data_IF_901650312362
#
_entry.id   IF_901650312362
#
_cell.length_a   1.000
_cell.length_b   1.000
_cell.length_c   1.000
_cell.angle_alpha   90.00
_cell.angle_beta   90.00
_cell.angle_gamma   90.00
#
_symmetry.space_group_name_H-M   'P 1'
#
loop_
_entity.id
_entity.type
_entity.pdbx_description
1 polymer ?
#
# COMPACT_ATOMS: atom_id res chain seq x y z
N UNK A 1 -5.34 -10.34 4.44
CA UNK A 1 -4.77 -11.25 3.49
C UNK A 1 -5.90 -12.21 2.92
N UNK A 2 -6.98 -11.93 1.93
CA UNK A 2 -8.17 -11.92 1.59
C UNK A 2 -8.20 -12.52 0.19
N UNK A 3 -8.04 -14.33 0.69
CA UNK A 3 -8.36 -15.27 -0.72
C UNK A 3 -9.85 -15.45 -0.56
N UNK A 4 -10.53 -15.64 -2.10
CA UNK A 4 -11.63 -16.21 -2.72
C UNK A 4 -11.64 -17.30 -3.00
N UNK A 5 -12.64 -18.06 -1.87
CA UNK A 5 -12.39 -19.58 -2.16
C UNK A 5 -12.95 -20.61 -1.35
N UNK A 6 -14.24 -21.07 -1.47
CA UNK A 6 -14.52 -22.39 -0.63
C UNK A 6 -14.79 -23.40 -1.93
N UNK A 7 -14.55 -24.03 -2.43
CA UNK A 7 -15.39 -25.56 -2.99
C UNK A 7 -15.25 -26.14 -2.17
N UNK A 8 -16.10 -26.91 -1.65
CA UNK A 8 -16.17 -27.99 -0.55
C UNK A 8 -16.37 -29.36 -1.32
N UNK A 9 -15.03 -29.80 -2.05
CA UNK A 9 -14.89 -30.98 -1.80
C UNK A 9 -13.10 -31.20 -2.52
N UNK A 10 -12.63 -31.57 -1.88
CA UNK A 10 -11.26 -32.22 -2.14
C UNK A 10 -10.13 -32.05 -3.15
N UNK A 11 -10.65 -31.48 -4.09
CA UNK A 11 -9.20 -31.63 -5.55
C UNK A 11 -9.19 -30.17 -6.47
N UNK A 12 -9.76 -28.71 -5.61
CA UNK A 12 -10.15 -27.52 -6.46
C UNK A 12 -10.40 -26.06 -6.53
N UNK A 13 -8.33 -26.36 -5.80
CA UNK A 13 -7.91 -25.14 -5.37
C UNK A 13 -7.36 -24.03 -6.45
N UNK A 14 -7.41 -23.95 -7.33
CA UNK A 14 -7.07 -22.82 -8.40
C UNK A 14 -8.12 -22.08 -9.13
N UNK A 15 -7.22 -20.41 -9.36
CA UNK A 15 -8.00 -19.66 -10.27
C UNK A 15 -8.34 -19.50 -11.53
N UNK A 16 -7.61 -20.61 -12.49
CA UNK A 16 -7.77 -20.92 -13.60
C UNK A 16 -9.31 -22.17 -13.45
N UNK A 17 -9.22 -23.00 -12.69
CA UNK A 17 -10.44 -23.59 -12.15
C UNK A 17 -11.78 -22.98 -12.04
N UNK A 18 -11.89 -21.69 -11.29
CA UNK A 18 -12.71 -20.75 -11.09
C UNK A 18 -13.06 -19.86 -12.61
N UNK A 19 -12.51 -19.40 -13.21
CA UNK A 19 -12.60 -18.77 -14.06
C UNK A 19 -13.25 -19.70 -15.38
N UNK A 20 -12.59 -20.76 -15.80
CA UNK A 20 -13.28 -22.71 -16.52
C UNK A 20 -14.92 -22.62 -15.89
N UNK A 21 -15.23 -22.57 -14.74
CA UNK A 21 -16.04 -22.68 -13.99
C UNK A 21 -17.30 -21.69 -14.45
N UNK A 22 -16.99 -20.36 -14.12
CA UNK A 22 -17.79 -19.27 -14.29
C UNK A 22 -18.37 -19.16 -16.18
N UNK A 23 -17.30 -19.81 -17.05
CA UNK A 23 -17.02 -19.50 -18.27
C UNK A 23 -18.48 -20.72 -19.09
N UNK A 24 -18.31 -21.85 -18.34
CA UNK A 24 -19.21 -23.22 -18.82
C UNK A 24 -20.32 -22.79 -18.18
N UNK A 25 -20.24 -21.99 -17.54
CA UNK A 25 -21.66 -21.49 -16.96
C UNK A 25 -22.41 -22.17 -15.78
N UNK A 26 -21.08 -22.94 -15.12
CA UNK A 26 -21.71 -24.08 -14.05
C UNK A 26 -22.10 -23.08 -12.67
N UNK A 27 -21.35 -22.28 -12.53
CA UNK A 27 -20.97 -21.34 -11.75
C UNK A 27 -22.17 -19.79 -11.79
N UNK A 28 -22.79 -19.28 -11.67
CA UNK A 28 -23.00 -17.87 -12.01
C UNK A 28 -22.64 -17.13 -11.06
N UNK A 29 -21.32 -16.05 -11.67
CA UNK A 29 -21.02 -15.10 -10.52
C UNK A 29 -21.91 -13.77 -9.50
N UNK A 30 -23.14 -13.61 -10.66
CA UNK A 30 -24.29 -12.75 -9.95
C UNK A 30 -24.97 -13.43 -8.76
N UNK A 31 -25.14 -15.21 -8.99
CA UNK A 31 -25.68 -15.90 -7.86
C UNK A 31 -24.77 -16.16 -6.67
N UNK A 32 -23.46 -16.13 -7.02
CA UNK A 32 -22.65 -16.08 -5.78
C UNK A 32 -22.68 -14.88 -4.74
N UNK A 33 -22.68 -13.74 -5.57
CA UNK A 33 -22.39 -12.24 -4.19
C UNK A 33 -23.71 -11.28 -4.70
N UNK A 34 -24.65 -11.46 -3.98
CA UNK A 34 -25.84 -10.52 -3.67
C UNK A 34 -25.21 -9.47 -3.19
N UNK A 35 -25.53 -8.15 -4.02
CA UNK A 35 -25.85 -6.68 -3.80
C UNK A 35 -26.07 -5.92 -2.69
N UNK A 36 -26.60 -7.43 -1.87
CA UNK A 36 -26.89 -6.61 -0.06
C UNK A 36 -26.17 -7.61 0.53
N UNK A 37 -25.59 -8.60 0.17
CA UNK A 37 -24.12 -9.24 1.34
C UNK A 37 -22.76 -8.14 1.15
N UNK A 38 -22.52 -7.66 -0.28
CA UNK A 38 -21.68 -6.87 -0.15
C UNK A 38 -22.02 -5.47 0.61
N UNK A 39 -23.09 -5.06 0.57
CA UNK A 39 -23.25 -3.99 1.02
C UNK A 39 -23.38 -3.74 2.49
N UNK A 40 -23.78 -5.33 3.17
CA UNK A 40 -23.87 -4.81 4.67
C UNK A 40 -22.45 -5.34 5.05
N UNK A 41 -21.57 -5.97 4.48
CA UNK A 41 -20.04 -5.96 5.25
C UNK A 41 -19.40 -4.74 4.54
N UNK A 42 -19.08 -4.23 3.52
CA UNK A 42 -19.20 -2.89 3.73
C UNK A 42 -19.94 -1.54 4.81
N UNK A 43 -20.90 -2.33 5.37
CA UNK A 43 -21.14 -1.14 6.78
C UNK A 43 -20.42 -1.33 8.01
N UNK A 44 -19.59 -2.76 8.39
CA UNK A 44 -18.63 -2.75 9.29
C UNK A 44 -17.28 -1.77 9.30
N UNK A 45 -17.09 -1.48 7.90
CA UNK A 45 -15.78 -0.51 8.11
C UNK A 45 -16.10 0.51 7.53
N UNK A 46 -17.31 1.05 7.69
CA UNK A 46 -17.93 2.74 7.99
C UNK A 46 -17.07 3.22 8.78
N UNK A 47 -17.21 3.14 10.35
CA UNK A 47 -16.60 3.91 11.30
C UNK A 47 -15.51 3.57 11.73
N UNK A 48 -14.40 3.27 11.58
CA UNK A 48 -13.16 3.01 10.71
C UNK A 48 -12.68 4.11 9.49
N UNK A 49 -13.25 3.50 8.79
CA UNK A 49 -12.84 5.75 7.24
C UNK A 49 -13.28 6.28 7.91
N UNK A 50 -14.26 6.87 8.60
CA UNK A 50 -15.11 7.75 8.60
C UNK A 50 -14.16 8.32 9.51
N UNK A 51 -13.97 7.78 10.74
CA UNK A 51 -12.54 8.58 11.69
C UNK A 51 -11.69 8.90 11.03
N UNK A 52 -10.73 7.68 9.89
CA UNK A 52 -9.74 8.35 9.56
C UNK A 52 -9.79 9.09 8.65
N UNK A 53 -11.08 9.58 7.99
CA UNK A 53 -11.09 10.23 6.97
C UNK A 53 -11.55 11.84 7.44
N UNK A 54 -12.33 11.77 8.81
CA UNK A 54 -12.49 12.73 9.80
C UNK A 54 -10.99 13.47 10.13
N UNK A 55 -9.89 12.48 10.68
CA UNK A 55 -8.82 12.64 11.15
C UNK A 55 -7.65 13.20 9.97
N UNK A 56 -7.70 12.68 9.05
CA UNK A 56 -7.19 13.61 7.51
C UNK A 56 -8.15 14.58 7.58
N UNK A 57 -8.66 14.91 7.32
CA UNK A 57 -9.72 16.41 6.42
C UNK A 57 -9.37 17.15 7.91
N UNK A 58 -9.62 16.73 9.40
CA UNK A 58 -8.69 17.91 10.33
C UNK A 58 -7.87 18.48 10.28
N UNK A 59 -6.73 17.57 10.29
CA UNK A 59 -5.37 17.87 9.74
C UNK A 59 -4.94 18.66 8.58
N UNK A 60 -5.51 18.39 7.88
CA UNK A 60 -5.79 19.48 6.53
C UNK A 60 -6.59 20.69 6.46
N UNK A 61 -7.43 20.77 7.24
CA UNK A 61 -7.56 22.27 7.31
C UNK A 61 -7.04 23.09 8.06
N UNK A 62 -6.45 22.45 9.01
CA UNK A 62 -5.17 23.16 10.45
C UNK A 62 -3.77 23.32 8.66
N UNK A 63 -3.52 22.62 8.52
CA UNK A 63 -2.27 22.89 7.81
C UNK A 63 -2.53 24.48 7.15
N UNK A 64 -3.75 24.10 5.69
CA UNK A 64 -4.16 25.04 4.58
C UNK A 64 -4.51 26.37 5.62
N UNK A 65 -4.89 26.40 6.95
CA UNK A 65 -5.19 27.54 7.55
C UNK A 65 -3.89 28.16 8.04
N UNK A 66 -3.08 27.20 8.31
CA UNK A 66 -1.33 27.69 8.97
C UNK A 66 -0.87 28.18 7.57
N UNK A 67 -1.40 27.51 6.39
CA UNK A 67 -0.39 28.34 5.01
C UNK A 67 -1.09 29.33 4.60
N UNK A 68 -1.96 29.64 4.74
CA UNK A 68 -3.19 30.90 4.39
C UNK A 68 -2.80 32.34 5.49
N UNK A 69 -2.62 31.92 7.06
CA UNK A 69 -1.99 32.84 7.63
C UNK A 69 -0.54 33.37 7.90
N UNK A 70 0.17 32.54 6.86
CA UNK A 70 2.01 32.61 7.29
C UNK A 70 2.20 32.30 8.11
N UNK A 71 1.94 31.40 9.01
CA UNK A 71 2.47 30.84 9.93
C UNK A 71 3.29 29.53 9.74
N UNK A 72 4.26 29.07 10.82
CA UNK A 72 5.55 28.21 9.94
C UNK A 72 4.59 26.81 10.66
N UNK A 73 4.73 26.02 9.62
CA UNK A 73 4.25 24.79 9.35
C UNK A 73 5.62 23.41 10.38
N UNK A 74 5.57 22.77 11.36
CA UNK A 74 6.26 22.02 12.36
C UNK A 74 6.74 21.13 11.10
N UNK A 75 7.77 20.70 11.62
CA UNK A 75 8.66 19.38 10.80
C UNK A 75 7.46 18.29 10.96
N UNK A 76 6.60 18.01 11.93
CA UNK A 76 5.95 16.86 12.38
C UNK A 76 5.00 16.91 11.43
N UNK A 77 4.10 18.18 11.27
CA UNK A 77 3.28 18.46 10.24
C UNK A 77 3.75 18.39 8.69
N UNK A 78 4.58 18.45 8.75
CA UNK A 78 5.10 18.85 7.28
C UNK A 78 5.32 16.85 6.87
N UNK A 79 5.66 15.89 7.69
CA UNK A 79 5.79 14.76 7.58
C UNK A 79 4.82 13.70 7.66
N UNK A 80 3.26 14.41 8.62
CA UNK A 80 2.13 13.99 8.03
C UNK A 80 1.65 14.22 6.99
N UNK A 81 1.31 15.61 6.20
CA UNK A 81 0.99 16.23 5.12
C UNK A 81 1.75 15.11 4.40
N UNK A 82 2.79 14.55 4.48
CA UNK A 82 3.61 13.55 3.16
C UNK A 82 2.66 12.03 3.02
N UNK A 83 2.03 11.14 4.28
CA UNK A 83 1.34 10.51 4.53
C UNK A 83 -0.19 10.16 4.44
N UNK A 84 -0.73 11.80 4.52
CA UNK A 84 -2.15 12.26 4.04
C UNK A 84 -2.38 12.15 2.40
N UNK A 85 -1.34 13.10 1.85
CA UNK A 85 -1.03 12.94 0.10
C UNK A 85 -1.25 11.44 -0.25
N UNK A 86 -0.35 10.77 0.18
CA UNK A 86 0.07 9.08 -0.25
C UNK A 86 -1.65 8.54 0.40
N UNK A 87 -1.94 8.54 1.44
CA UNK A 87 -3.26 8.07 1.54
C UNK A 87 -4.44 8.54 0.21
N UNK A 88 -4.72 9.53 0.18
CA UNK A 88 -5.63 10.13 -0.53
C UNK A 88 -5.33 9.47 -1.72
N UNK A 89 -4.02 9.49 -2.40
CA UNK A 89 -3.59 9.24 -3.42
C UNK A 89 -3.85 7.51 -3.55
N UNK A 90 -3.91 6.46 -3.10
CA UNK A 90 -4.51 5.30 -2.55
C UNK A 90 -5.83 5.07 -2.46
N UNK A 91 -6.52 5.89 -1.61
CA UNK A 91 -7.62 6.05 -2.03
C UNK A 91 -8.34 6.40 -3.01
N UNK A 92 -8.16 7.26 -4.10
CA UNK A 92 -8.72 7.63 -4.93
C UNK A 92 -8.33 6.61 -6.29
N UNK A 93 -7.01 6.19 -6.00
CA UNK A 93 -6.58 5.02 -6.88
C UNK A 93 -7.64 3.68 -6.37
N UNK A 94 -8.05 3.35 -5.86
CA UNK A 94 -9.13 2.21 -4.72
C UNK A 94 -10.05 2.64 -5.05
N UNK A 95 -10.27 3.45 -5.58
CA UNK A 95 -12.26 4.13 -5.61
C UNK A 95 -13.12 3.08 -6.06
N UNK A 96 -12.61 2.35 -7.28
CA UNK A 96 -13.70 2.36 -8.24
C UNK A 96 -12.79 0.40 -7.83
N UNK A 97 -12.24 -0.06 -7.01
CA UNK A 97 -12.17 -1.72 -6.20
C UNK A 97 -12.88 -1.80 -5.56
N UNK A 98 -13.63 -2.95 -5.27
CA UNK A 98 -15.24 -3.22 -4.46
C UNK A 98 -13.65 -3.52 -3.32
N UNK A 99 -13.89 -2.94 -1.89
CA UNK A 99 -13.19 -2.99 -1.48
C UNK A 99 -13.72 -4.71 -0.08
N UNK A 100 -13.13 -5.11 0.47
CA UNK A 100 -13.43 -6.23 1.68
C UNK A 100 -14.15 -7.81 0.92
N UNK A 101 -13.49 -8.87 1.02
CA UNK A 101 -14.40 -9.85 1.23
C UNK A 101 -13.69 -10.65 2.57
N UNK A 102 -13.90 -10.14 3.59
CA UNK A 102 -13.13 -10.86 4.74
C UNK A 102 -13.92 -12.21 5.06
N UNK A 103 -14.58 -12.83 3.72
CA UNK A 103 -15.50 -13.82 3.89
C UNK A 103 -14.94 -14.82 3.27
N UNK A 104 -14.61 -16.09 3.36
CA UNK A 104 -14.46 -17.10 2.46
C UNK A 104 -16.16 -17.22 1.89
N UNK A 105 -15.63 -17.17 0.60
CA UNK A 105 -16.98 -17.42 0.14
C UNK A 105 -17.60 -18.64 -0.48
N UNK A 106 -18.29 -19.41 -0.30
CA UNK A 106 -18.52 -20.95 -0.60
C UNK A 106 -19.00 -21.26 -2.11
N UNK A 107 -18.65 -21.57 -2.93
CA UNK A 107 -19.03 -20.86 -4.71
C UNK A 107 -20.12 -22.04 -4.84
N UNK A 108 -19.90 -23.55 -4.84
CA UNK A 108 -20.85 -24.42 -4.49
C UNK A 108 -20.73 -25.74 -3.28
N UNK A 109 -21.62 -26.13 -2.80
CA UNK A 109 -21.44 -27.41 -2.38
C UNK A 109 -21.99 -28.42 -2.52
N UNK A 110 -21.48 -29.57 -3.28
CA UNK A 110 -22.16 -30.50 -3.25
C UNK A 110 -21.89 -31.47 -2.48
N UNK A 111 -23.63 -31.78 -1.81
CA UNK A 111 -23.63 -33.01 -0.62
C UNK A 111 -23.17 -34.19 -1.05
N UNK A 112 -23.29 -34.67 -2.10
CA UNK A 112 -22.80 -35.92 -2.87
C UNK A 112 -21.87 -36.13 -3.98
N UNK A 113 -21.53 -36.73 -4.43
CA UNK A 113 -20.17 -36.65 -5.19
C UNK A 113 -20.20 -35.63 -6.62
N UNK A 114 -18.86 -34.84 -6.92
CA UNK A 114 -18.61 -33.78 -7.92
C UNK A 114 -19.75 -34.40 -8.92
N UNK A 115 -20.26 -33.59 -10.08
CA UNK A 115 -20.31 -34.06 -11.67
C UNK A 115 -19.41 -34.29 -12.31
N UNK A 116 -19.18 -35.60 -12.67
CA UNK A 116 -17.86 -35.83 -14.32
C UNK A 116 -17.48 -34.71 -15.14
N UNK A 117 -18.60 -33.80 -15.54
CA UNK A 117 -18.41 -32.60 -16.09
C UNK A 117 -17.67 -31.91 -15.97
N UNK A 118 -17.86 -30.90 -14.43
CA UNK A 118 -17.39 -30.20 -13.56
C UNK A 118 -15.94 -30.57 -13.97
N UNK A 119 -15.59 -32.06 -13.12
CA UNK A 119 -13.75 -32.57 -12.94
C UNK A 119 -13.35 -32.73 -14.13
N UNK A 120 -13.99 -33.03 -15.20
CA UNK A 120 -13.08 -32.63 -16.74
C UNK A 120 -12.37 -31.57 -17.01
N UNK A 121 -13.60 -30.25 -16.34
CA UNK A 121 -13.30 -28.96 -16.90
C UNK A 121 -11.83 -28.92 -15.94
N UNK A 122 -11.97 -29.28 -14.43
CA UNK A 122 -11.06 -29.24 -13.74
C UNK A 122 -9.41 -29.78 -14.32
N UNK A 123 -9.74 -30.78 -14.41
CA UNK A 123 -8.65 -31.91 -14.91
C UNK A 123 -8.08 -30.96 -16.43
N UNK A 124 -8.74 -30.42 -17.26
CA UNK A 124 -8.47 -29.84 -18.67
C UNK A 124 -7.46 -29.09 -18.25
N UNK A 125 -8.10 -27.97 -16.97
CA UNK A 125 -7.70 -26.68 -16.47
C UNK A 125 -6.27 -26.56 -15.50
N UNK A 126 -6.02 -28.23 -14.77
CA UNK A 126 -4.98 -28.44 -13.76
C UNK A 126 -3.96 -28.49 -14.19
N UNK A 127 -3.46 -28.47 -15.92
CA UNK A 127 -2.33 -28.64 -16.33
C UNK A 127 -1.92 -27.30 -16.75
N UNK A 128 -1.45 -26.54 -15.64
CA UNK A 128 -0.48 -25.42 -15.70
C UNK A 128 0.85 -25.22 -15.08
N UNK A 129 1.78 -24.83 -15.61
CA UNK A 129 3.31 -24.83 -15.31
C UNK A 129 3.74 -24.47 -13.66
N UNK A 130 4.83 -25.17 -13.44
CA UNK A 130 5.41 -24.57 -12.33
C UNK A 130 6.05 -23.42 -12.08
N UNK A 131 4.54 -22.83 -11.19
CA UNK A 131 5.42 -22.06 -10.67
C UNK A 131 6.64 -22.26 -9.57
N UNK A 132 7.64 -20.99 -9.67
CA UNK A 132 9.02 -20.96 -9.01
C UNK A 132 8.86 -21.19 -7.79
N UNK A 133 7.18 -20.83 -7.34
CA UNK A 133 7.13 -20.88 -5.50
C UNK A 133 6.75 -22.44 -5.24
N UNK A 134 7.03 -23.56 -6.29
CA UNK A 134 6.74 -25.13 -5.62
C UNK A 134 5.86 -25.40 -5.35
N UNK A 135 4.94 -24.28 -4.62
CA UNK A 135 3.68 -24.81 -3.92
C UNK A 135 2.59 -26.07 -4.59
N UNK A 136 2.60 -27.07 -3.91
CA UNK A 136 1.39 -28.11 -4.24
C UNK A 136 0.46 -27.36 -3.47
N UNK A 137 -0.98 -27.47 -4.86
CA UNK A 137 -2.21 -26.33 -3.96
C UNK A 137 -2.46 -28.26 -3.57
N UNK A 138 -2.36 -28.21 -2.64
CA UNK A 138 -3.40 -28.95 -2.31
C UNK A 138 -4.83 -29.03 -1.58
N UNK A 139 -5.83 -29.56 -2.16
CA UNK A 139 -6.86 -30.12 -1.49
C UNK A 139 -7.46 -29.30 -0.44
N UNK A 140 -8.79 -28.31 -0.92
CA UNK A 140 -8.91 -27.28 0.28
C UNK A 140 -8.41 -25.81 0.59
N UNK A 141 -7.00 -26.08 -0.26
CA UNK A 141 -5.94 -24.56 -0.37
C UNK A 141 -6.96 -23.34 -0.67
N UNK A 142 -7.15 -22.48 -0.26
CA UNK A 142 -7.16 -20.82 -0.38
C UNK A 142 -6.56 -20.77 -1.58
N UNK A 143 -7.57 -20.20 -2.83
CA UNK A 143 -7.22 -19.13 -4.22
C UNK A 143 -7.26 -18.13 -3.34
N UNK A 144 -5.83 -17.74 -3.70
CA UNK A 144 -5.41 -16.35 -3.54
C UNK A 144 -5.90 -15.27 -4.55
N UNK A 145 -6.62 -14.67 -3.62
CA UNK A 145 -7.19 -13.28 -4.37
C UNK A 145 -5.83 -12.22 -4.58
N UNK A 146 -5.19 -12.92 -5.57
CA UNK A 146 -3.90 -12.18 -5.49
C UNK A 146 -4.46 -11.50 -7.50
N UNK A 147 -4.58 -10.07 -7.97
CA UNK A 147 -4.54 -10.13 -9.05
C UNK A 147 -2.88 -10.34 -9.58
N UNK A 148 -2.71 -11.20 -10.10
CA UNK A 148 -1.28 -10.86 -10.42
C UNK A 148 -0.96 -10.60 -12.01
N UNK A 149 -1.85 -10.16 -12.50
CA UNK A 149 -1.42 -9.29 -13.84
C UNK A 149 -0.39 -8.63 -13.45
N UNK A 150 0.55 -8.48 -12.33
CA UNK A 150 1.76 -7.61 -12.19
C UNK A 150 2.20 -8.63 -13.74
N UNK A 151 2.30 -8.35 -15.07
CA UNK A 151 2.67 -8.95 -16.17
C UNK A 151 3.95 -7.86 -16.18
N UNK A 152 4.55 -8.54 -16.12
CA UNK A 152 6.29 -7.73 -15.88
C UNK A 152 6.60 -6.85 -14.76
N UNK A 153 7.67 -7.60 -13.54
CA UNK A 153 8.06 -6.32 -12.48
C UNK A 153 8.75 -4.93 -13.08
N UNK A 154 9.07 -4.97 -14.60
CA UNK A 154 9.02 -3.97 -15.43
C UNK A 154 8.13 -2.59 -15.13
N UNK A 155 6.63 -3.44 -15.35
CA UNK A 155 5.84 -2.53 -15.62
C UNK A 155 5.06 -1.51 -13.88
N UNK A 156 5.67 -2.42 -13.04
CA UNK A 156 5.58 -2.15 -11.34
C UNK A 156 6.57 -0.86 -10.72
N UNK A 157 7.82 -1.49 -11.51
CA UNK A 157 9.12 -0.39 -10.97
C UNK A 157 9.02 1.10 -10.89
N UNK A 158 8.43 1.59 -11.92
CA UNK A 158 8.50 3.23 -12.18
C UNK A 158 7.29 3.41 -11.72
N UNK A 159 5.65 3.27 -11.40
CA UNK A 159 4.80 3.53 -10.32
C UNK A 159 5.11 3.54 -9.28
N UNK A 160 5.83 2.58 -8.64
CA UNK A 160 6.36 2.62 -7.15
C UNK A 160 7.66 3.47 -7.16
N UNK A 161 8.27 3.62 -7.88
CA UNK A 161 9.44 4.43 -7.93
C UNK A 161 8.62 5.82 -7.84
N UNK A 162 8.19 6.14 -8.40
CA UNK A 162 7.31 7.72 -8.83
C UNK A 162 6.43 7.86 -7.10
N UNK A 163 5.28 6.78 -7.04
CA UNK A 163 4.92 7.21 -5.76
C UNK A 163 5.91 7.18 -4.28
N UNK A 164 6.77 6.82 -4.37
CA UNK A 164 7.81 6.68 -3.67
C UNK A 164 8.40 8.06 -3.58
N UNK A 165 8.83 8.75 -4.47
CA UNK A 165 9.44 10.04 -4.50
C UNK A 165 8.70 10.93 -3.84
N UNK A 166 7.30 10.82 -4.50
CA UNK A 166 6.21 12.05 -4.14
C UNK A 166 6.01 11.86 -2.29
N UNK A 167 5.91 10.43 -1.81
CA UNK A 167 5.96 10.33 -0.69
C UNK A 167 6.80 11.01 0.49
N UNK A 168 8.06 10.99 -0.30
CA UNK A 168 9.29 11.04 0.64
C UNK A 168 10.01 12.79 0.37
N UNK A 169 9.82 13.56 -1.06
CA UNK A 169 9.71 14.58 -1.51
C UNK A 169 9.19 15.48 -0.40
N UNK A 170 8.07 15.37 0.12
CA UNK A 170 7.97 16.51 0.69
C UNK A 170 8.64 16.57 2.18
N UNK A 171 9.56 16.04 2.21
CA UNK A 171 10.70 16.65 3.70
C UNK A 171 11.37 17.81 3.42
N UNK A 172 12.04 17.67 1.50
CA UNK A 172 12.51 18.52 0.89
C UNK A 172 11.99 20.06 1.20
N UNK A 173 10.31 20.05 0.71
CA UNK A 173 9.68 21.20 1.45
C UNK A 173 10.27 22.14 2.87
N UNK A 174 10.68 21.10 3.58
CA UNK A 174 11.65 21.58 4.72
C UNK A 174 13.25 21.92 4.80
N UNK A 175 13.42 22.31 3.45
CA UNK A 175 15.20 22.92 3.38
C UNK A 175 15.46 24.00 4.05
N UNK A 176 13.92 25.50 3.96
CA UNK A 176 14.46 26.62 5.05
C UNK A 176 14.03 26.54 6.13
N UNK A 177 13.80 25.17 6.83
CA UNK A 177 13.20 25.43 8.65
C UNK A 177 14.54 25.59 9.58
N UNK A 178 13.88 26.61 10.39
CA UNK A 178 15.00 27.12 11.17
C UNK A 178 15.26 25.86 12.00
N UNK A 179 16.47 25.53 12.36
CA UNK A 179 16.98 24.53 13.26
C UNK A 179 17.85 24.45 14.41
N UNK A 180 18.10 24.33 15.78
CA UNK A 180 18.56 24.45 16.83
C UNK A 180 20.08 24.77 16.53
N UNK A 181 20.73 23.99 15.38
CA UNK A 181 21.80 24.06 14.72
C UNK A 181 22.21 24.15 13.25
N UNK A 182 23.42 24.33 12.93
CA UNK A 182 23.79 24.01 11.31
C UNK A 182 24.03 22.44 11.08
N UNK A 183 24.66 21.81 12.15
CA UNK A 183 24.36 20.01 12.04
C UNK A 183 23.10 19.59 11.90
N UNK A 184 22.53 20.11 12.80
CA UNK A 184 21.09 19.28 12.48
C UNK A 184 20.31 19.81 11.16
N UNK A 185 20.43 21.18 10.31
CA UNK A 185 19.70 21.22 9.20
C UNK A 185 20.81 20.68 8.18
N UNK A 186 22.19 20.28 8.27
CA UNK A 186 22.05 19.24 7.15
C UNK A 186 21.65 18.08 7.27
N UNK A 187 21.90 17.65 9.00
CA UNK A 187 21.00 15.93 9.07
C UNK A 187 19.69 15.88 8.56
N UNK A 188 19.12 17.06 8.50
CA UNK A 188 17.82 17.12 8.00
C UNK A 188 17.47 16.96 5.99
N UNK A 189 18.69 17.56 5.66
CA UNK A 189 19.07 18.07 4.52
C UNK A 189 19.53 16.66 3.66
N UNK A 190 20.61 16.26 4.07
CA UNK A 190 20.71 15.27 4.05
C UNK A 190 19.96 13.98 3.45
N UNK A 191 19.32 13.37 5.06
CA UNK A 191 18.42 12.36 4.99
C UNK A 191 17.43 12.36 4.09
N UNK A 192 17.07 13.51 4.27
CA UNK A 192 16.17 13.97 3.44
C UNK A 192 15.86 13.50 1.47
N UNK A 193 17.47 13.77 1.36
CA UNK A 193 17.92 13.71 -0.31
C UNK A 193 18.18 12.34 -0.02
N UNK A 194 18.53 11.96 0.59
CA UNK A 194 18.87 10.22 0.65
C UNK A 194 17.40 9.62 0.70
N UNK A 195 16.68 9.88 1.62
CA UNK A 195 14.86 9.24 1.59
C UNK A 195 14.44 9.33 0.33
N UNK A 196 14.48 10.09 -0.63
CA UNK A 196 13.96 10.62 -1.45
C UNK A 196 14.36 9.57 -2.73
N UNK A 197 15.81 9.93 -2.63
CA UNK A 197 16.78 9.40 -3.79
C UNK A 197 16.96 7.77 -3.80
N UNK A 198 17.16 7.14 -2.99
CA UNK A 198 17.83 5.74 -2.16
C UNK A 198 16.73 4.73 -3.05
N UNK A 199 15.50 4.61 -2.92
CA UNK A 199 14.76 3.56 -3.48
C UNK A 199 14.57 3.86 -4.83
N UNK A 200 14.58 4.46 -5.52
CA UNK A 200 14.69 4.66 -6.93
C UNK A 200 15.89 4.65 -7.66
N UNK A 201 16.62 5.28 -7.13
CA UNK A 201 18.25 4.64 -7.62
C UNK A 201 18.31 2.91 -7.39
N UNK A 202 18.55 2.78 -6.33
CA UNK A 202 18.56 0.93 -5.95
C UNK A 202 17.56 0.20 -7.05
N UNK A 203 16.19 0.29 -7.24
CA UNK A 203 15.33 -0.29 -8.26
C UNK A 203 15.44 -0.17 -9.53
N UNK A 204 16.10 1.23 -9.90
CA UNK A 204 16.01 1.67 -10.94
C UNK A 204 17.66 0.29 -11.53
N UNK A 205 18.51 0.67 -10.37
CA UNK A 205 20.45 -0.04 -10.57
C UNK A 205 19.62 -1.58 -10.66
N UNK A 206 18.89 -1.77 -9.86
CA UNK A 206 18.62 -3.75 -9.99
C UNK A 206 18.18 -3.81 -11.02
N UNK A 207 17.08 -2.98 -11.58
CA UNK A 207 16.66 -3.43 -13.28
C UNK A 207 17.12 -3.57 -13.46
N UNK A 208 18.49 -2.39 -14.19
CA UNK A 208 18.99 -3.05 -15.00
C UNK A 208 20.18 -4.08 -14.73
N UNK A 209 21.00 -4.42 -13.72
CA UNK A 209 21.81 -5.71 -13.57
C UNK A 209 20.98 -6.68 -14.16
N UNK A 210 19.88 -7.21 -13.08
CA UNK A 210 18.96 -8.04 -13.63
C UNK A 210 18.71 -8.55 -15.10
N UNK A 211 18.82 -7.54 -15.89
CA UNK A 211 18.53 -7.72 -17.24
C UNK A 211 19.38 -8.70 -18.01
N UNK A 212 21.18 -8.56 -16.82
CA UNK A 212 22.29 -9.05 -17.39
C UNK A 212 22.28 -10.77 -17.26
N UNK A 213 22.99 -11.02 -18.36
CA UNK A 213 23.35 -12.56 -18.11
C UNK A 213 24.57 -13.00 -17.38
N UNK A 214 24.94 -11.84 -16.47
CA UNK A 214 26.22 -12.18 -15.75
C UNK A 214 25.81 -12.65 -14.38
N UNK A 215 26.02 -13.24 -13.85
CA UNK A 215 25.78 -13.53 -12.24
C UNK A 215 25.96 -12.84 -11.25
N UNK A 216 27.27 -12.42 -11.25
CA UNK A 216 28.69 -11.75 -10.39
C UNK A 216 27.43 -10.37 -10.77
N UNK A 217 26.82 -9.65 -11.16
CA UNK A 217 25.86 -8.43 -11.49
C UNK A 217 25.11 -8.69 -10.54
N UNK A 218 24.07 -9.55 -10.86
CA UNK A 218 23.40 -10.19 -10.00
C UNK A 218 23.76 -9.42 -8.24
N UNK A 219 24.66 -10.44 -8.00
CA UNK A 219 25.52 -10.28 -6.32
C UNK A 219 25.38 -8.88 -6.03
N UNK A 220 26.31 -7.99 -7.21
CA UNK A 220 26.02 -6.59 -6.87
C UNK A 220 25.10 -5.87 -7.05
N UNK A 221 23.77 -5.96 -7.54
CA UNK A 221 22.55 -5.56 -7.63
C UNK A 221 22.26 -5.57 -6.57
N UNK A 222 22.02 -6.99 -5.88
CA UNK A 222 21.78 -7.46 -4.32
C UNK A 222 22.60 -6.30 -3.10
N UNK A 223 23.72 -6.88 -3.34
CA UNK A 223 24.63 -5.86 -2.56
C UNK A 223 24.38 -4.42 -2.29
N UNK A 224 24.42 -3.67 -3.61
CA UNK A 224 23.69 -2.20 -3.94
C UNK A 224 22.30 -2.10 -2.94
N UNK A 225 20.98 -2.80 -3.59
CA UNK A 225 20.47 -2.93 -2.92
C UNK A 225 20.32 -3.42 -1.65
N UNK A 226 21.08 -3.88 -0.51
CA UNK A 226 20.82 -3.60 0.83
C UNK A 226 21.66 -2.81 1.28
N UNK A 227 22.86 -2.16 1.20
CA UNK A 227 23.29 -0.76 1.10
C UNK A 227 22.87 0.33 1.38
N UNK A 228 21.72 0.53 0.33
CA UNK A 228 20.87 1.45 0.35
C UNK A 228 19.41 1.35 0.81
N UNK A 229 19.64 0.26 1.02
CA UNK A 229 18.42 -0.17 2.49
C UNK A 229 18.62 0.01 3.45
N UNK A 230 20.06 -0.70 3.60
CA UNK A 230 20.43 0.45 5.09
C UNK A 230 20.36 1.99 5.55
N UNK A 231 21.08 2.90 4.37
CA UNK A 231 20.85 3.47 4.21
C UNK A 231 19.63 4.20 4.14
N UNK A 232 18.89 3.86 3.59
CA UNK A 232 17.40 4.46 3.50
C UNK A 232 16.74 4.35 5.47
N UNK A 233 16.93 3.24 6.25
CA UNK A 233 15.86 2.75 7.53
C UNK A 233 16.86 3.92 8.25
N UNK A 234 18.08 4.23 7.98
CA UNK A 234 19.27 4.63 9.14
C UNK A 234 18.50 6.84 8.92
N UNK A 235 18.38 6.97 7.43
CA UNK A 235 17.99 7.87 7.33
C UNK A 235 16.23 8.33 7.69
N UNK A 236 15.45 7.82 7.54
CA UNK A 236 14.17 7.36 7.98
C UNK A 236 14.27 7.97 9.61
N UNK A 237 14.94 7.01 10.32
CA UNK A 237 15.58 6.95 12.06
C UNK A 237 15.61 8.52 12.21
N UNK A 238 16.54 9.00 11.57
CA UNK A 238 17.27 10.29 11.40
C UNK A 238 16.27 11.05 11.42
N UNK A 239 15.22 11.03 10.47
CA UNK A 239 14.47 12.03 9.67
C UNK A 239 13.22 12.16 11.14
N UNK A 240 12.74 10.90 11.41
CA UNK A 240 12.26 11.00 12.30
C UNK A 240 12.53 11.76 14.46
N UNK A 241 13.91 11.24 13.86
CA UNK A 241 14.49 11.81 15.18
C UNK A 241 14.68 13.67 15.48
N UNK A 242 14.60 13.79 14.55
CA UNK A 242 15.04 15.63 13.37
C UNK A 242 12.97 15.97 13.61
N UNK A 243 12.22 15.25 13.10
CA UNK A 243 10.75 15.72 13.35
C UNK A 243 10.18 15.93 15.00
N UNK A 244 10.79 15.03 15.98
CA UNK A 244 10.42 15.11 17.25
C UNK A 244 11.12 16.06 18.06
N UNK A 245 12.56 15.98 17.40
CA UNK A 245 13.30 17.04 18.56
C UNK A 245 13.35 18.46 18.04
N UNK A 246 12.40 18.52 16.41
CA UNK A 246 11.93 20.25 16.32
C UNK A 246 10.93 20.94 16.85
N UNK A 247 9.66 19.41 17.65
CA UNK A 247 9.01 20.20 18.42
C UNK A 247 9.65 21.07 19.50
N UNK A 248 10.36 20.69 20.32
CA UNK A 248 10.81 21.50 21.15
C UNK A 248 11.69 22.71 20.89
N UNK A 249 11.59 22.93 19.69
CA UNK A 249 12.88 24.60 18.85
C UNK A 249 11.61 25.30 18.22
N UNK A 250 10.26 25.05 18.35
CA UNK A 250 9.68 25.82 17.46
C UNK A 250 9.46 27.12 17.39
N UNK A 251 9.59 28.24 16.50
CA UNK A 251 9.45 29.32 16.74
C UNK A 251 7.81 29.73 16.79
N UNK A 252 8.07 30.84 17.89
CA UNK A 252 6.72 31.14 18.44
C UNK A 252 5.27 31.07 17.67
N UNK A 253 5.52 31.64 16.13
CA UNK A 253 4.61 31.12 15.38
C UNK A 253 3.79 29.93 15.61
N UNK A 254 4.22 28.87 15.50
CA UNK A 254 3.69 27.51 15.23
C UNK A 254 2.71 27.09 16.90
N UNK A 255 3.03 28.07 17.83
CA UNK A 255 2.27 28.02 19.12
C UNK A 255 0.97 28.69 18.96
N UNK A 256 0.64 29.80 17.89
CA UNK A 256 -0.44 30.29 17.89
C UNK A 256 -1.44 28.94 17.12
N UNK A 257 -2.77 29.78 17.71
CA UNK A 257 -4.44 28.88 17.73
C UNK A 257 -4.30 28.90 16.48
N UNK A 258 -4.61 28.14 15.59
CA UNK A 258 -5.70 29.49 13.96
C UNK A 258 -6.97 29.47 14.69
N UNK A 259 -7.52 30.53 14.03
CA UNK A 259 -8.79 30.71 14.20
C UNK A 259 -9.97 29.90 14.07
N UNK A 260 -9.58 29.00 13.55
CA UNK A 260 -10.78 27.25 13.39
C UNK A 260 -10.64 26.85 14.72
N UNK A 261 -9.48 26.75 15.70
CA UNK A 261 -8.80 25.75 16.51
C UNK A 261 -9.74 26.47 17.71
N UNK A 262 -9.80 28.15 17.96
CA UNK A 262 -10.22 29.10 19.01
C UNK A 262 -12.04 29.03 18.82
N UNK A 263 -12.66 28.90 17.67
CA UNK A 263 -13.70 28.62 17.22
C UNK A 263 -14.52 27.31 17.71
N UNK A 264 -13.83 26.43 18.30
CA UNK A 264 -14.08 25.08 18.53
C UNK A 264 -14.76 25.36 20.10
N UNK A 265 -15.88 26.01 20.56
CA UNK A 265 -15.95 25.11 22.05
C UNK A 265 -15.22 24.15 22.46
N UNK A 266 -14.34 24.38 23.38
CA UNK A 266 -13.78 23.49 24.48
C UNK A 266 -14.60 22.58 25.45
N UNK A 267 -14.33 21.05 25.03
CA UNK A 267 -15.44 20.97 26.02
C UNK A 267 -14.54 20.18 26.84
N UNK A 268 -14.09 20.93 28.32
CA UNK A 268 -13.44 20.65 29.12
C UNK A 268 -14.49 19.46 30.17
#
# INVERSE_FOLDING_TARGET
>A
MVGFALLYHDEMGDEQNLIALCESGEVDPKALISADDLNDKSKSDVVGKSLAAFQIGYFLVVVLERVAAGLTISQLELGVCGFVVCSIAIYAAWFHKPKSVQTVMVLKRYDDRIPGEVMKVIEDTSHAPDDWSGTRVSPGTRIRNHADHIDSAAGSIHPLSLAAIALRGVHLAGWRFSFPSVIDQWIWRGTSITSTAAVPLALTASYFFHRGKYPTLHVISDVIILVFGIMYVLSRLALMVEMFRGLFYLPPDAFKATSWATSIPHIG
#
